data_IF_025617131892
#
_entry.id   IF_025617131892
#
_cell.length_a   1.000
_cell.length_b   1.000
_cell.length_c   1.000
_cell.angle_alpha   90.00
_cell.angle_beta   90.00
_cell.angle_gamma   90.00
#
_symmetry.space_group_name_H-M   'P 1'
#
loop_
_entity.id
_entity.type
_entity.pdbx_description
1 polymer ?
#
# COMPACT_ATOMS: atom_id res chain seq x y z
N UNK A 1 -16.46 -5.81 -25.71
CA UNK A 1 -16.16 -6.94 -25.31
C UNK A 1 -15.56 -6.03 -23.59
N UNK A 2 -16.41 -6.06 -22.71
CA UNK A 2 -16.14 -5.07 -21.75
C UNK A 2 -15.73 -6.20 -20.53
N UNK A 3 -14.10 -5.91 -20.09
CA UNK A 3 -13.65 -6.41 -19.25
C UNK A 3 -13.93 -6.71 -17.94
N UNK A 4 -14.37 -7.40 -17.57
CA UNK A 4 -14.99 -8.08 -16.22
C UNK A 4 -14.51 -7.05 -15.07
N UNK A 5 -15.21 -6.11 -14.31
CA UNK A 5 -14.81 -4.83 -13.82
C UNK A 5 -14.16 -6.05 -12.18
N UNK A 6 -13.01 -6.06 -11.96
CA UNK A 6 -12.28 -6.74 -10.96
C UNK A 6 -13.29 -6.12 -9.27
N UNK A 7 -14.00 -7.14 -8.69
CA UNK A 7 -14.47 -6.77 -7.75
C UNK A 7 -14.05 -6.70 -6.51
N UNK A 8 -13.34 -5.72 -5.94
CA UNK A 8 -12.96 -5.15 -4.63
C UNK A 8 -13.26 -6.17 -3.66
N UNK A 9 -12.48 -7.11 -3.10
CA UNK A 9 -12.68 -8.09 -1.56
C UNK A 9 -13.25 -7.33 -0.49
N UNK A 10 -13.91 -8.12 0.00
CA UNK A 10 -14.14 -7.81 1.39
C UNK A 10 -14.63 -5.75 2.02
N UNK A 11 -15.77 -5.60 1.21
CA UNK A 11 -16.41 -4.45 1.06
C UNK A 11 -17.48 -4.35 1.86
N UNK A 12 -17.83 -5.32 2.27
CA UNK A 12 -19.27 -5.16 3.48
C UNK A 12 -18.53 -6.11 4.59
N UNK A 13 -19.15 -5.55 6.09
CA UNK A 13 -18.32 -5.15 7.40
C UNK A 13 -18.23 -6.92 7.86
N UNK A 14 -18.81 -7.82 7.11
CA UNK A 14 -18.90 -9.43 7.64
C UNK A 14 -18.06 -9.91 6.95
N UNK A 15 -17.79 -9.79 5.84
CA UNK A 15 -16.22 -10.57 4.91
C UNK A 15 -15.05 -9.73 5.50
N UNK A 16 -15.45 -8.20 5.93
CA UNK A 16 -14.11 -7.39 6.36
C UNK A 16 -14.04 -7.74 7.72
N UNK A 17 -14.80 -8.29 8.44
CA UNK A 17 -14.49 -8.58 10.38
C UNK A 17 -14.12 -10.12 10.05
N UNK A 18 -14.76 -11.28 9.11
CA UNK A 18 -13.85 -12.17 8.85
C UNK A 18 -12.54 -12.22 8.68
N UNK A 19 -12.26 -11.31 7.86
CA UNK A 19 -10.67 -11.39 7.37
C UNK A 19 -10.00 -10.93 8.31
N UNK A 20 -10.41 -9.70 9.40
CA UNK A 20 -9.31 -9.32 10.21
C UNK A 20 -9.10 -10.46 11.19
N UNK A 21 -10.30 -11.28 11.94
CA UNK A 21 -10.48 -12.58 12.85
C UNK A 21 -9.37 -13.65 12.06
N UNK A 22 -9.71 -13.89 10.84
CA UNK A 22 -8.51 -15.11 10.42
C UNK A 22 -7.30 -14.72 10.43
N UNK A 23 -6.56 -13.04 9.86
CA UNK A 23 -5.31 -12.87 9.98
C UNK A 23 -4.86 -13.02 11.36
N UNK A 24 -5.89 -12.32 12.48
CA UNK A 24 -5.31 -12.25 13.46
C UNK A 24 -5.30 -13.78 14.32
N UNK A 25 -6.30 -14.15 14.07
CA UNK A 25 -5.86 -15.79 14.52
C UNK A 25 -4.87 -16.86 14.46
N UNK A 26 -4.73 -16.19 12.55
CA UNK A 26 -3.14 -17.07 12.15
C UNK A 26 -1.98 -16.75 12.63
N UNK A 27 -2.22 -15.22 12.63
CA UNK A 27 -0.75 -14.43 13.17
C UNK A 27 -0.34 -15.12 14.59
N UNK A 28 -1.78 -14.99 15.25
CA UNK A 28 -1.55 -15.06 16.42
C UNK A 28 -1.27 -16.79 17.29
N UNK A 29 -1.26 -17.48 16.14
CA UNK A 29 -1.00 -19.01 16.08
C UNK A 29 0.44 -19.49 15.88
N UNK A 30 1.21 -18.77 15.32
CA UNK A 30 2.38 -18.57 14.80
C UNK A 30 3.03 -18.54 16.45
N UNK A 31 4.25 -19.85 16.33
CA UNK A 31 5.06 -19.14 17.41
C UNK A 31 6.53 -18.54 17.28
N UNK A 32 7.85 -19.35 17.41
CA UNK A 32 8.61 -18.49 17.06
C UNK A 32 8.90 -17.87 15.32
N UNK A 33 8.23 -18.71 14.27
CA UNK A 33 8.26 -18.29 12.88
C UNK A 33 7.11 -16.42 13.06
N UNK A 34 6.67 -15.95 13.80
CA UNK A 34 6.30 -14.89 13.74
C UNK A 34 7.14 -13.39 14.25
N UNK A 35 8.57 -13.65 14.78
CA UNK A 35 9.14 -12.63 14.79
C UNK A 35 10.38 -12.80 14.17
N UNK A 36 10.30 -13.46 13.02
CA UNK A 36 10.90 -13.68 11.56
C UNK A 36 10.39 -13.29 9.89
N UNK A 37 8.78 -13.13 10.66
CA UNK A 37 7.89 -12.42 9.77
C UNK A 37 8.16 -10.99 10.40
N UNK A 38 7.82 -10.13 11.60
CA UNK A 38 8.15 -8.88 12.02
C UNK A 38 9.51 -8.47 11.47
N UNK A 39 10.70 -9.08 11.41
CA UNK A 39 11.75 -8.32 10.84
C UNK A 39 11.66 -8.16 9.74
N UNK A 40 11.15 -8.98 8.86
CA UNK A 40 10.84 -8.74 7.54
C UNK A 40 9.44 -7.38 6.96
N UNK A 41 8.90 -7.49 8.05
CA UNK A 41 7.91 -6.48 8.27
C UNK A 41 8.36 -5.11 8.34
N UNK A 42 9.16 -5.32 9.29
CA UNK A 42 10.23 -3.89 10.17
C UNK A 42 11.12 -3.32 8.72
N UNK A 43 11.35 -4.15 8.12
CA UNK A 43 12.98 -3.87 7.17
C UNK A 43 11.77 -2.92 5.87
N UNK A 44 10.24 -3.70 5.90
CA UNK A 44 9.64 -3.32 4.55
C UNK A 44 9.19 -1.81 5.24
N UNK A 45 8.88 -1.39 6.51
CA UNK A 45 8.60 -0.09 6.53
C UNK A 45 9.78 1.12 6.74
N UNK A 46 11.01 0.16 6.78
CA UNK A 46 12.16 0.97 6.74
C UNK A 46 12.39 1.69 5.23
N UNK A 47 11.95 0.80 4.02
CA UNK A 47 11.73 1.20 2.75
C UNK A 47 10.53 2.02 2.71
N UNK A 48 9.64 1.53 2.95
CA UNK A 48 8.42 2.58 2.81
C UNK A 48 8.57 4.32 3.43
N UNK A 49 9.73 4.05 4.38
CA UNK A 49 9.68 5.38 5.07
C UNK A 49 10.60 6.55 4.09
N UNK A 50 11.52 5.72 3.31
CA UNK A 50 12.73 6.24 2.19
C UNK A 50 12.14 6.67 1.21
N UNK A 51 10.74 5.77 0.46
CA UNK A 51 10.60 5.88 -0.38
C UNK A 51 9.38 7.07 -0.08
N UNK A 52 8.95 7.11 0.82
CA UNK A 52 7.71 7.88 1.59
C UNK A 52 8.89 9.54 1.10
N UNK A 53 9.84 9.84 1.73
CA UNK A 53 10.80 10.96 1.57
C UNK A 53 10.73 11.44 -0.25
N UNK A 54 11.25 10.30 -0.75
CA UNK A 54 11.43 10.49 -2.29
C UNK A 54 10.10 11.05 -2.97
N UNK A 55 9.03 10.68 -2.47
CA UNK A 55 7.46 11.08 -2.93
C UNK A 55 6.78 11.79 -2.85
N UNK A 56 7.34 12.53 -1.53
CA UNK A 56 7.07 13.83 -1.17
C UNK A 56 7.93 14.57 -1.42
N UNK A 57 8.38 14.65 -1.75
CA UNK A 57 9.62 15.84 -3.01
C UNK A 57 9.21 15.74 -4.21
N UNK A 58 8.99 14.66 -4.50
CA UNK A 58 8.21 14.42 -6.10
C UNK A 58 6.78 15.06 -6.15
N UNK A 59 5.92 14.91 -5.04
CA UNK A 59 4.81 15.64 -4.88
C UNK A 59 4.68 16.36 -4.52
N UNK A 60 5.98 17.44 -3.49
CA UNK A 60 5.71 18.92 -3.75
C UNK A 60 6.23 20.01 -5.25
N UNK A 61 6.54 18.83 -6.18
CA UNK A 61 7.16 19.54 -7.62
C UNK A 61 5.65 19.14 -8.40
N UNK A 62 4.98 18.75 -8.08
CA UNK A 62 3.96 18.02 -9.09
C UNK A 62 2.44 18.43 -8.57
N UNK A 63 2.30 17.97 -7.62
CA UNK A 63 1.00 18.37 -6.90
C UNK A 63 0.42 19.44 -6.87
N UNK A 64 1.21 20.67 -6.78
CA UNK A 64 0.56 22.33 -6.09
C UNK A 64 -0.48 22.50 -7.22
N UNK A 65 -1.08 22.23 -8.15
CA UNK A 65 -1.24 22.89 -9.30
C UNK A 65 -2.19 21.34 -9.99
N UNK A 66 -2.14 19.97 -9.69
CA UNK A 66 -2.77 19.34 -9.99
C UNK A 66 -4.17 19.21 -9.50
N UNK A 67 -4.83 19.32 -10.73
CA UNK A 67 -6.34 18.58 -11.16
C UNK A 67 -6.68 17.28 -11.45
N UNK A 68 -5.48 16.14 -11.44
CA UNK A 68 -6.06 15.25 -11.36
C UNK A 68 -5.77 14.65 -10.39
N UNK A 69 -6.45 13.71 -9.28
CA UNK A 69 -6.28 13.18 -8.01
C UNK A 69 -6.18 11.74 -8.23
N UNK A 70 -5.03 11.27 -7.83
CA UNK A 70 -4.61 9.75 -7.80
C UNK A 70 -5.52 8.79 -7.89
N UNK A 71 -6.22 8.95 -6.76
CA UNK A 71 -6.99 8.12 -5.93
C UNK A 71 -8.67 7.91 -7.41
N UNK A 72 -8.79 8.72 -8.10
CA UNK A 72 -9.94 8.51 -9.20
C UNK A 72 -9.43 7.49 -10.20
N UNK A 73 -7.73 7.39 -10.51
CA UNK A 73 -7.40 6.91 -11.59
C UNK A 73 -6.68 5.58 -11.31
N UNK A 74 -6.73 4.99 -9.76
CA UNK A 74 -6.07 3.93 -9.21
C UNK A 74 -7.28 3.38 -9.33
N UNK A 75 -7.58 1.11 -9.44
CA UNK A 75 -8.86 1.21 -8.30
C UNK A 75 -7.62 0.74 -7.15
N UNK A 76 -7.95 1.48 -5.61
CA UNK A 76 -7.58 1.83 -4.39
C UNK A 76 -7.89 0.09 -3.00
N UNK A 77 -7.80 -0.32 -2.93
CA UNK A 77 -7.86 -1.15 -1.74
C UNK A 77 -6.73 -1.94 -1.15
N UNK A 78 -7.06 -2.96 -0.01
CA UNK A 78 -6.15 -3.43 1.11
C UNK A 78 -6.31 -5.31 0.49
N UNK A 79 -5.05 -5.02 -0.21
CA UNK A 79 -5.34 -6.88 -0.52
C UNK A 79 -4.47 -7.94 0.59
N UNK A 80 -4.40 -9.04 0.90
CA UNK A 80 -3.44 -9.83 1.77
C UNK A 80 -2.31 -9.30 2.42
N UNK A 81 -1.50 -9.23 1.37
CA UNK A 81 -0.06 -8.62 1.46
C UNK A 81 -0.09 -7.26 2.52
N UNK A 82 -1.36 -6.50 2.13
CA UNK A 82 -1.25 -4.96 2.61
C UNK A 82 -1.48 -5.69 4.14
N UNK A 83 -2.69 -6.39 4.38
CA UNK A 83 -3.00 -6.49 5.74
C UNK A 83 -1.89 -7.76 6.54
N UNK A 84 -1.30 -8.37 5.95
CA UNK A 84 -0.39 -8.89 6.70
C UNK A 84 0.71 -8.04 6.70
N UNK A 85 1.17 -6.96 6.02
CA UNK A 85 2.19 -6.17 6.60
C UNK A 85 2.14 -5.42 7.88
N UNK A 86 0.87 -4.86 7.68
CA UNK A 86 -0.05 -3.96 8.53
C UNK A 86 -0.26 -4.56 9.73
N UNK A 87 -0.11 -5.94 10.19
CA UNK A 87 -0.83 -6.22 11.39
C UNK A 87 0.47 -6.92 11.78
N UNK A 88 1.57 -7.01 10.95
CA UNK A 88 2.91 -7.75 11.41
C UNK A 88 4.42 -6.19 11.82
N UNK A 89 3.61 -5.11 11.18
CA UNK A 89 4.69 -4.13 11.18
C UNK A 89 3.77 -3.50 12.86
N UNK A 90 2.64 -3.51 12.60
CA UNK A 90 2.45 -2.39 13.99
C UNK A 90 1.65 -3.22 15.02
N UNK A 91 1.00 -4.04 14.64
CA UNK A 91 -0.48 -5.24 15.68
C UNK A 91 -1.38 -4.74 14.93
N UNK A 92 -1.63 -4.02 14.20
CA UNK A 92 -3.24 -2.95 13.44
C UNK A 92 -3.28 -3.10 12.37
N UNK A 93 -4.91 -3.44 12.30
CA UNK A 93 -5.52 -3.61 10.95
C UNK A 93 -6.89 -2.25 10.58
N UNK A 94 -6.85 -1.97 9.40
CA UNK A 94 -7.63 -1.23 8.86
C UNK A 94 -9.17 -1.22 10.04
N UNK A 95 -9.77 -0.82 10.26
CA UNK A 95 -11.53 -0.40 10.59
C UNK A 95 -12.03 -1.15 9.42
N UNK A 96 -11.98 -0.77 8.15
CA UNK A 96 -12.65 -1.33 7.21
C UNK A 96 -11.86 -1.47 5.73
N UNK A 97 -12.40 -2.14 4.71
CA UNK A 97 -11.70 -2.08 3.72
C UNK A 97 -12.13 -0.08 2.62
N UNK A 98 -11.16 -0.26 2.40
CA UNK A 98 -10.95 1.78 1.41
C UNK A 98 -12.57 0.94 0.98
N UNK A 99 -13.17 2.12 1.40
CA UNK A 99 -14.17 2.90 0.18
C UNK A 99 -14.60 4.12 -0.99
N UNK A 100 -15.39 4.43 -1.72
CA UNK A 100 -15.13 5.56 -2.63
C UNK A 100 -16.21 6.20 -2.02
N UNK A 101 -15.91 7.58 -2.20
CA UNK A 101 -16.82 9.38 -1.46
C UNK A 101 -17.20 8.90 -3.28
N UNK A 102 -18.82 9.66 -3.29
CA UNK A 102 -19.63 10.10 -4.02
C UNK A 102 -19.21 10.64 -5.45
N UNK A 103 -17.88 11.62 -5.13
CA UNK A 103 -17.43 11.86 -6.30
C UNK A 103 -16.26 10.96 -7.03
N UNK A 104 -16.22 10.04 -6.49
CA UNK A 104 -14.90 8.56 -6.82
C UNK A 104 -14.27 8.40 -6.03
N UNK A 105 -13.60 10.03 -5.78
CA UNK A 105 -12.27 9.70 -4.61
C UNK A 105 -12.21 8.77 -3.40
N UNK A 106 -11.27 8.16 -2.73
CA UNK A 106 -11.03 7.51 -1.78
C UNK A 106 -11.55 8.48 -0.39
N UNK A 107 -11.79 7.49 0.49
CA UNK A 107 -12.50 7.91 1.53
C UNK A 107 -11.28 8.29 2.47
N UNK A 108 -10.21 8.31 2.22
CA UNK A 108 -9.15 8.92 2.94
C UNK A 108 -8.73 10.22 2.36
N UNK A 109 -9.04 10.91 1.34
CA UNK A 109 -8.24 12.01 0.60
C UNK A 109 -9.15 13.54 1.65
N UNK A 110 -8.11 14.11 1.26
CA UNK A 110 -8.58 15.49 1.93
C UNK A 110 -8.22 16.59 1.16
N UNK A 111 -8.75 17.53 1.72
CA UNK A 111 -8.06 19.13 1.23
C UNK A 111 -6.41 19.15 1.11
N UNK A 112 -5.72 18.57 1.97
CA UNK A 112 -4.21 18.36 1.77
C UNK A 112 -3.96 16.95 1.42
N UNK A 113 -4.68 16.33 1.00
CA UNK A 113 -4.07 15.26 0.06
C UNK A 113 -4.40 13.48 0.90
N UNK A 114 -3.68 13.12 0.96
CA UNK A 114 -4.35 11.90 1.60
C UNK A 114 -4.17 11.57 3.55
N UNK A 115 -5.19 11.87 4.33
CA UNK A 115 -4.54 11.33 5.52
C UNK A 115 -3.64 10.15 5.77
N UNK A 116 -3.60 9.14 4.72
CA UNK A 116 -3.02 8.41 5.97
C UNK A 116 -1.59 8.44 5.30
N UNK A 117 -0.49 7.71 6.09
CA UNK A 117 0.80 7.76 6.09
C UNK A 117 1.20 6.37 5.03
N UNK A 118 2.13 7.15 4.14
CA UNK A 118 2.34 5.54 3.25
C UNK A 118 2.62 4.19 3.25
N UNK A 119 3.08 4.10 4.61
CA UNK A 119 3.11 2.67 4.91
C UNK A 119 2.08 2.03 5.02
N UNK A 120 0.78 2.83 5.84
CA UNK A 120 -0.86 2.83 6.35
C UNK A 120 -1.65 1.89 4.82
N UNK A 121 -0.86 3.00 3.93
CA UNK A 121 -1.74 2.76 2.23
C UNK A 121 -1.81 2.04 2.04
N UNK A 122 -3.05 1.11 1.39
CA UNK A 122 -2.36 -0.09 -0.01
C UNK A 122 -1.16 -0.02 -0.75
N UNK A 123 -1.01 -1.43 -1.30
CA UNK A 123 0.51 -0.92 -2.18
C UNK A 123 0.07 -0.28 -3.29
N UNK A 124 -1.00 -0.09 -4.31
CA UNK A 124 -1.65 0.44 -5.04
C UNK A 124 -1.02 2.09 -5.13
N UNK A 125 -1.12 2.46 -3.97
CA UNK A 125 -1.24 4.19 -3.91
C UNK A 125 0.47 4.47 -3.62
N UNK A 126 1.20 3.79 -3.63
CA UNK A 126 3.17 3.36 -3.44
C UNK A 126 3.79 2.89 -4.95
N UNK A 127 2.73 2.09 -5.63
CA UNK A 127 3.89 2.08 -7.08
C UNK A 127 3.10 2.66 -8.25
N UNK A 128 1.40 3.20 -7.93
CA UNK A 128 1.13 4.21 -8.61
C UNK A 128 2.17 5.97 -8.92
N UNK A 129 2.52 6.01 -9.80
CA UNK A 129 3.41 7.48 -10.37
C UNK A 129 2.44 8.14 -11.39
N UNK A 130 2.20 8.96 -11.35
CA UNK A 130 0.94 9.96 -12.11
C UNK A 130 2.00 10.26 -13.17
N UNK A 131 1.11 10.24 -14.42
CA UNK A 131 1.97 11.16 -15.54
C UNK A 131 2.81 12.32 -15.30
N UNK A 132 2.18 13.41 -14.84
CA UNK A 132 2.98 14.43 -13.82
C UNK A 132 4.45 14.14 -13.37
N UNK A 133 4.11 13.01 -12.71
CA UNK A 133 5.15 12.72 -11.69
C UNK A 133 5.93 12.06 -12.74
N UNK A 134 5.60 11.33 -13.24
CA UNK A 134 6.61 10.54 -14.31
C UNK A 134 7.17 11.70 -15.52
N UNK A 135 6.90 12.59 -16.04
CA UNK A 135 7.13 14.16 -16.61
C UNK A 135 7.91 14.82 -15.72
N UNK A 136 7.65 14.54 -14.56
CA UNK A 136 9.42 15.48 -13.87
C UNK A 136 10.35 14.86 -13.57
N UNK A 137 10.29 13.69 -13.22
CA UNK A 137 11.14 12.27 -13.29
C UNK A 137 12.41 12.88 -14.46
N UNK A 138 11.59 12.09 -15.74
CA UNK A 138 12.26 12.49 -17.03
C UNK A 138 13.08 13.68 -17.34
N UNK A 139 12.39 14.66 -16.51
CA UNK A 139 13.10 16.25 -16.55
C UNK A 139 14.17 16.64 -15.63
N UNK A 140 14.72 15.77 -14.42
CA UNK A 140 15.65 15.61 -13.66
C UNK A 140 17.25 15.03 -14.23
N UNK A 141 17.80 15.87 -13.82
CA UNK A 141 19.16 14.98 -14.29
C UNK A 141 19.45 14.04 -13.24
N UNK A 142 20.93 13.56 -13.44
CA UNK A 142 21.23 11.76 -12.67
C UNK A 142 19.72 10.86 -12.39
N UNK A 143 18.87 11.16 -13.16
CA UNK A 143 17.71 10.12 -13.08
C UNK A 143 17.15 9.42 -11.67
N UNK A 144 16.53 10.66 -10.91
CA UNK A 144 16.67 9.81 -9.38
C UNK A 144 15.16 9.45 -9.60
N UNK A 145 14.50 9.21 -10.72
CA UNK A 145 13.81 8.03 -11.17
C UNK A 145 13.79 6.46 -10.81
N UNK A 146 15.30 6.13 -11.14
CA UNK A 146 15.79 5.17 -10.94
C UNK A 146 15.52 4.60 -9.50
N UNK A 147 16.40 5.42 -8.02
CA UNK A 147 16.06 5.02 -7.07
C UNK A 147 14.54 4.89 -6.47
N UNK A 148 13.84 5.43 -7.53
CA UNK A 148 11.80 5.18 -6.56
C UNK A 148 11.94 4.29 -7.15
N UNK A 149 11.92 3.70 -8.45
CA UNK A 149 11.75 2.25 -9.09
C UNK A 149 12.36 0.81 -8.62
N UNK A 150 13.71 1.56 -7.94
CA UNK A 150 14.23 -0.09 -7.86
C UNK A 150 13.33 0.02 -5.77
N UNK A 151 13.20 1.29 -5.24
CA UNK A 151 12.89 0.68 -4.01
C UNK A 151 11.27 0.49 -4.03
N UNK A 152 10.59 1.05 -4.77
CA UNK A 152 8.93 0.11 -5.58
C UNK A 152 8.85 -1.45 -5.53
N UNK A 153 10.31 -1.63 -6.52
CA UNK A 153 10.14 -2.89 -6.95
C UNK A 153 10.82 -3.91 -5.54
N UNK A 154 11.80 -3.48 -5.15
CA UNK A 154 12.28 -3.81 -3.45
C UNK A 154 10.89 -3.95 -2.51
N UNK A 155 10.24 -3.48 -2.27
CA UNK A 155 9.00 -3.38 -1.59
C UNK A 155 8.40 -4.58 -1.94
N UNK A 156 7.99 -4.85 -3.48
CA UNK A 156 7.13 -5.46 -4.32
C UNK A 156 7.60 -6.58 -3.98
N UNK A 157 8.46 -7.22 -4.18
CA UNK A 157 9.63 -8.18 -4.01
C UNK A 157 9.01 -8.85 -2.59
N UNK A 158 9.97 -8.04 -1.15
CA UNK A 158 9.59 -8.16 0.08
C UNK A 158 8.33 -8.31 0.43
N UNK A 159 6.89 -7.78 -0.12
CA UNK A 159 6.00 -7.77 0.55
C UNK A 159 4.90 -9.15 -0.39
N UNK A 160 6.37 -9.58 -1.08
CA UNK A 160 5.14 -11.29 -1.50
C UNK A 160 6.13 -11.83 -0.75
N UNK A 161 7.28 -11.74 -0.49
CA UNK A 161 7.71 -12.91 0.49
C UNK A 161 7.60 -13.38 1.85
N UNK A 162 7.31 -11.98 1.98
CA UNK A 162 6.33 -11.74 3.53
C UNK A 162 5.10 -13.16 3.54
N UNK A 163 4.60 -12.69 2.76
CA UNK A 163 3.17 -13.55 2.63
C UNK A 163 3.66 -14.78 2.18
N UNK A 164 5.08 -15.34 1.36
CA UNK A 164 4.74 -16.75 1.29
C UNK A 164 5.28 -17.45 2.37
N UNK A 165 6.46 -16.87 3.12
CA UNK A 165 6.88 -16.72 4.55
C UNK A 165 5.74 -17.14 5.61
N UNK A 166 4.80 -16.19 5.84
CA UNK A 166 3.66 -16.57 5.89
C UNK A 166 3.04 -17.69 5.77
N UNK A 167 2.23 -18.37 4.57
CA UNK A 167 2.18 -19.61 4.47
C UNK A 167 2.55 -21.14 4.35
N UNK A 168 3.68 -20.62 4.12
CA UNK A 168 4.89 -21.42 4.72
C UNK A 168 4.83 -22.15 6.18
N UNK A 169 4.51 -20.90 7.24
CA UNK A 169 4.60 -20.83 8.95
C UNK A 169 3.40 -21.71 9.20
N UNK A 170 2.38 -21.38 8.02
CA UNK A 170 0.87 -21.43 8.56
C UNK A 170 0.34 -23.02 8.10
N UNK A 171 0.87 -23.32 6.81
CA UNK A 171 1.04 -24.97 6.35
C UNK A 171 1.69 -25.94 7.24
#
# INVERSE_FOLDING_TARGET
MGATGKCIPWQDKEEWSRVVVSITTAVGGLDWEVEDLRVTARQIEAWYTELDGLLNDLGAITCCDCTTVCCTMATVWYDLKDLLFLHLADNQLPKQQITKNADHTCVHLTSHGCCLNRCERPFICTWYICPAQKNALKRQKNDPGKEIFDLIAQLKTARKELKNRFADAFG
#
